data_IF_160880028941
#
_entry.id   IF_160880028941
#
_cell.length_a   1.000
_cell.length_b   1.000
_cell.length_c   1.000
_cell.angle_alpha   90.00
_cell.angle_beta   90.00
_cell.angle_gamma   90.00
#
_symmetry.space_group_name_H-M   'P 1'
#
loop_
_entity.id
_entity.type
_entity.pdbx_description
1 polymer ?
#
# COMPACT_ATOMS: atom_id res chain seq x y z
N UNK A 1 40.20 -35.51 -26.71
CA UNK A 1 38.84 -35.92 -26.61
C UNK A 1 38.15 -35.32 -25.28
N UNK A 2 37.57 -34.36 -25.33
CA UNK A 2 37.06 -34.34 -23.94
C UNK A 2 35.86 -34.89 -23.80
N UNK A 3 35.80 -35.05 -22.81
CA UNK A 3 33.80 -35.96 -22.79
C UNK A 3 32.88 -35.06 -23.05
N UNK A 4 32.00 -35.19 -23.42
CA UNK A 4 30.51 -34.88 -23.86
C UNK A 4 30.20 -34.00 -22.52
N UNK A 5 29.63 -32.61 -22.63
CA UNK A 5 28.52 -32.40 -21.36
C UNK A 5 27.65 -32.63 -20.98
N UNK A 6 27.61 -32.96 -19.60
CA UNK A 6 26.47 -33.48 -19.08
C UNK A 6 25.04 -32.50 -19.27
N UNK A 7 23.78 -33.70 -19.41
CA UNK A 7 23.20 -32.86 -19.92
C UNK A 7 21.98 -31.78 -19.15
N UNK A 8 22.18 -30.47 -19.84
CA UNK A 8 21.12 -29.76 -20.02
C UNK A 8 19.74 -30.12 -18.91
N UNK A 9 19.78 -29.72 -18.38
CA UNK A 9 18.09 -29.87 -17.61
C UNK A 9 17.20 -29.46 -18.80
N UNK A 10 16.57 -30.18 -19.28
CA UNK A 10 15.39 -30.19 -20.34
C UNK A 10 14.82 -28.66 -18.92
N UNK A 11 14.80 -27.53 -19.93
CA UNK A 11 13.58 -26.19 -19.01
C UNK A 11 12.50 -27.17 -19.67
N UNK A 12 11.24 -27.62 -18.66
CA UNK A 12 10.66 -28.47 -19.16
C UNK A 12 9.55 -27.28 -19.78
N UNK A 13 9.43 -27.19 -21.09
CA UNK A 13 8.31 -25.90 -21.78
C UNK A 13 6.95 -26.13 -20.98
N UNK A 14 6.82 -25.14 -20.34
CA UNK A 14 5.55 -24.93 -20.09
C UNK A 14 4.38 -24.64 -20.91
N UNK A 15 3.16 -25.47 -21.05
CA UNK A 15 2.43 -25.29 -22.09
C UNK A 15 1.97 -23.61 -22.00
N UNK A 16 1.76 -22.80 -23.07
CA UNK A 16 1.49 -21.89 -23.00
C UNK A 16 -0.07 -21.95 -22.68
N UNK A 17 0.08 -20.24 -21.66
CA UNK A 17 -1.22 -20.30 -20.76
C UNK A 17 -2.42 -19.60 -22.01
N UNK A 18 -3.35 -20.17 -21.30
CA UNK A 18 -4.37 -19.93 -22.75
C UNK A 18 -5.86 -19.83 -21.92
N UNK A 19 -6.49 -18.13 -22.29
CA UNK A 19 -7.57 -17.99 -21.62
C UNK A 19 -8.97 -17.96 -22.37
N UNK A 20 -8.83 -19.20 -23.67
CA UNK A 20 -10.37 -19.40 -24.21
C UNK A 20 -11.41 -19.98 -23.06
N UNK A 21 -11.10 -20.54 -22.28
CA UNK A 21 -11.70 -21.79 -21.38
C UNK A 21 -12.62 -20.75 -20.50
N UNK A 22 -11.99 -19.45 -20.14
CA UNK A 22 -12.58 -18.33 -19.16
C UNK A 22 -13.46 -17.42 -19.59
N UNK A 23 -13.06 -17.10 -21.49
CA UNK A 23 -13.92 -16.15 -22.33
C UNK A 23 -15.09 -15.66 -21.98
N UNK A 24 -15.28 -14.00 -21.76
CA UNK A 24 -16.95 -14.04 -20.66
C UNK A 24 -17.17 -14.57 -19.58
N UNK A 25 -16.43 -14.97 -18.56
CA UNK A 25 -16.47 -15.07 -17.04
C UNK A 25 -16.10 -13.75 -16.43
N UNK A 26 -16.97 -13.41 -15.98
CA UNK A 26 -16.69 -12.19 -15.27
C UNK A 26 -16.07 -12.52 -13.81
N UNK A 27 -15.21 -12.18 -13.12
CA UNK A 27 -14.13 -12.49 -11.90
C UNK A 27 -13.61 -11.31 -11.40
N UNK A 28 -13.99 -11.61 -10.01
CA UNK A 28 -14.14 -10.87 -9.14
C UNK A 28 -12.48 -11.36 -8.57
N UNK A 29 -11.76 -10.20 -7.83
CA UNK A 29 -10.87 -10.22 -6.80
C UNK A 29 -11.35 -10.97 -5.72
N UNK A 30 -11.07 -11.69 -4.65
CA UNK A 30 -10.82 -11.63 -3.44
C UNK A 30 -10.47 -12.08 -1.98
N UNK A 31 -8.85 -12.09 -2.88
CA UNK A 31 -7.67 -12.29 -2.03
C UNK A 31 -6.76 -11.62 -2.80
N UNK A 32 -6.09 -10.81 -2.15
CA UNK A 32 -4.18 -10.80 -2.02
C UNK A 32 -3.14 -10.59 -1.08
N UNK A 33 -2.05 -11.43 -1.12
CA UNK A 33 -2.02 -11.94 -0.02
C UNK A 33 -0.09 -11.89 -0.53
N UNK A 34 0.71 -11.98 0.44
CA UNK A 34 2.49 -12.25 0.41
C UNK A 34 2.43 -14.07 0.73
N UNK A 35 3.25 -14.59 0.50
CA UNK A 35 3.70 -16.27 -0.02
C UNK A 35 3.63 -16.86 1.76
N UNK A 36 3.22 -15.62 3.00
CA UNK A 36 3.20 -16.14 4.05
C UNK A 36 1.77 -16.02 4.24
N UNK A 37 0.97 -16.00 3.39
CA UNK A 37 -0.66 -15.86 3.35
C UNK A 37 -1.64 -14.43 4.12
N UNK A 38 -0.30 -13.49 4.41
CA UNK A 38 -0.69 -12.51 4.78
C UNK A 38 -1.04 -11.02 4.01
N UNK A 39 -2.17 -10.56 4.28
CA UNK A 39 -2.28 -9.61 3.59
C UNK A 39 -1.93 -7.72 3.17
N UNK A 40 -0.67 -8.05 4.67
CA UNK A 40 -0.28 -6.95 5.18
C UNK A 40 1.09 -6.93 5.49
N UNK A 41 2.01 -6.09 4.76
CA UNK A 41 3.23 -5.76 4.83
C UNK A 41 4.12 -5.59 6.30
N UNK A 42 4.77 -5.41 6.71
CA UNK A 42 5.27 -5.31 7.88
C UNK A 42 5.56 -3.79 7.84
N UNK A 43 5.38 -2.77 6.95
CA UNK A 43 5.40 -1.55 7.35
C UNK A 43 4.02 -0.99 7.20
N UNK A 44 2.93 -1.55 7.13
CA UNK A 44 1.45 -1.34 6.89
C UNK A 44 1.05 -1.66 5.98
N UNK A 45 1.42 -1.73 5.02
CA UNK A 45 1.17 -1.88 3.32
C UNK A 45 -0.11 -2.41 3.33
N UNK A 46 -1.29 -2.37 3.21
CA UNK A 46 -2.51 -3.36 2.99
C UNK A 46 -2.84 -3.61 1.26
N UNK A 47 -2.59 -5.19 0.69
CA UNK A 47 -2.88 -5.85 -0.28
C UNK A 47 -4.71 -5.61 -0.51
N UNK A 48 -5.16 -4.43 -1.08
CA UNK A 48 -6.41 -4.81 -0.92
C UNK A 48 -6.76 -5.28 -2.41
N UNK A 49 -7.40 -6.26 -2.61
CA UNK A 49 -7.99 -7.06 -3.57
C UNK A 49 -9.15 -6.26 -4.51
N UNK A 50 -8.91 -5.71 -5.26
CA UNK A 50 -9.49 -4.68 -6.46
C UNK A 50 -9.66 -4.78 -7.32
N UNK A 51 -9.27 -6.02 -8.33
CA UNK A 51 -9.36 -6.60 -9.76
C UNK A 51 -10.79 -7.27 -9.86
N UNK A 52 -11.62 -6.42 -11.02
CA UNK A 52 -13.05 -7.12 -11.52
C UNK A 52 -12.42 -6.96 -12.84
N UNK A 53 -12.87 -8.37 -13.47
CA UNK A 53 -12.26 -8.67 -14.81
C UNK A 53 -13.09 -9.85 -15.47
N UNK A 54 -13.01 -9.49 -17.19
CA UNK A 54 -13.53 -10.16 -17.80
C UNK A 54 -12.74 -10.48 -18.94
N UNK A 55 -12.49 -11.68 -19.36
CA UNK A 55 -11.37 -12.03 -20.75
C UNK A 55 -12.63 -12.13 -22.07
N UNK A 56 -12.34 -11.36 -23.14
CA UNK A 56 -13.40 -10.71 -23.60
C UNK A 56 -12.60 -11.97 -24.64
N UNK A 57 -11.41 -12.28 -24.87
CA UNK A 57 -11.05 -12.71 -26.09
C UNK A 57 -9.55 -13.40 -25.04
N UNK A 58 -8.39 -13.54 -25.97
CA UNK A 58 -6.98 -14.07 -25.92
C UNK A 58 -6.28 -13.43 -25.40
N UNK A 59 -6.81 -11.71 -26.02
CA UNK A 59 -5.73 -10.41 -26.09
C UNK A 59 -6.75 -9.51 -25.45
N UNK A 60 -7.34 -9.71 -24.98
CA UNK A 60 -8.11 -8.40 -24.37
C UNK A 60 -9.21 -9.09 -23.35
N UNK A 61 -8.23 -7.96 -22.32
CA UNK A 61 -9.76 -8.29 -21.05
C UNK A 61 -10.37 -7.00 -21.32
N UNK A 62 -11.33 -7.24 -20.28
CA UNK A 62 -12.42 -5.97 -19.86
C UNK A 62 -11.94 -5.48 -17.90
N UNK A 63 -11.13 -4.38 -17.44
CA UNK A 63 -11.09 -4.63 -16.07
C UNK A 63 -11.61 -3.56 -15.87
N UNK A 64 -12.27 -3.31 -14.37
CA UNK A 64 -12.42 -1.94 -13.79
C UNK A 64 -11.97 -1.03 -13.22
N UNK A 65 -11.11 -0.01 -13.66
CA UNK A 65 -10.71 1.47 -13.06
C UNK A 65 -11.56 1.77 -12.30
N UNK A 66 -10.66 1.94 -11.28
CA UNK A 66 -11.17 2.45 -9.72
C UNK A 66 -11.22 4.30 -10.12
N UNK A 67 -9.65 4.46 -10.92
CA UNK A 67 -9.79 5.41 -11.40
C UNK A 67 -10.98 6.53 -12.05
N UNK A 68 -11.29 5.93 -13.06
CA UNK A 68 -11.89 6.63 -14.53
C UNK A 68 -13.53 6.27 -13.38
N UNK A 69 -13.50 5.30 -12.50
CA UNK A 69 -15.14 4.51 -12.25
C UNK A 69 -15.89 4.08 -13.39
N UNK A 70 -14.97 3.24 -14.16
CA UNK A 70 -15.81 2.49 -15.21
C UNK A 70 -14.77 1.35 -15.68
N UNK A 71 -15.73 0.26 -16.65
CA UNK A 71 -14.82 -0.73 -17.41
C UNK A 71 -14.01 -0.07 -18.37
N UNK A 72 -13.04 -0.69 -18.62
CA UNK A 72 -12.37 0.06 -19.88
C UNK A 72 -11.48 -1.75 -20.54
N UNK A 73 -11.22 -1.89 -21.90
CA UNK A 73 -10.90 -3.02 -22.03
C UNK A 73 -8.70 -2.73 -22.51
N UNK A 74 -8.58 -3.58 -22.13
CA UNK A 74 -6.55 -3.39 -21.97
C UNK A 74 -6.09 -4.80 -23.00
N UNK A 75 -5.56 -4.51 -22.80
CA UNK A 75 -4.82 -5.38 -24.00
C UNK A 75 -3.88 -6.43 -23.03
N UNK A 76 -3.81 -7.94 -23.64
CA UNK A 76 -3.02 -9.05 -22.81
C UNK A 76 -2.33 -9.48 -23.52
N UNK A 77 -0.96 -9.61 -23.30
CA UNK A 77 0.06 -9.97 -23.83
C UNK A 77 0.68 -11.27 -23.38
N UNK A 78 0.57 -12.33 -23.62
CA UNK A 78 1.10 -13.80 -23.33
C UNK A 78 2.29 -13.93 -23.64
N UNK A 79 3.22 -14.29 -22.22
CA UNK A 79 4.55 -14.39 -22.71
C UNK A 79 4.85 -16.01 -22.16
N UNK A 80 6.38 -16.33 -22.78
CA UNK A 80 6.76 -18.02 -22.09
C UNK A 80 6.50 -18.10 -20.60
N UNK A 81 6.41 -18.92 -19.95
CA UNK A 81 6.58 -19.64 -18.56
C UNK A 81 5.00 -19.27 -18.05
N UNK A 82 4.35 -19.36 -18.60
CA UNK A 82 3.04 -18.91 -18.47
C UNK A 82 2.70 -17.40 -17.42
N UNK A 83 3.69 -16.62 -18.23
CA UNK A 83 3.56 -14.88 -17.74
C UNK A 83 2.32 -14.44 -18.79
N UNK A 84 1.62 -13.55 -18.54
CA UNK A 84 1.07 -12.58 -19.03
C UNK A 84 1.16 -11.24 -18.51
N UNK A 85 1.09 -9.94 -19.64
CA UNK A 85 0.80 -8.78 -18.86
C UNK A 85 -0.73 -8.08 -19.22
N UNK A 86 -1.58 -8.25 -18.27
CA UNK A 86 -2.70 -7.83 -18.56
C UNK A 86 -2.87 -6.35 -17.24
N UNK A 87 -3.66 -5.30 -17.93
CA UNK A 87 -3.67 -3.92 -17.62
C UNK A 87 -2.45 -3.41 -16.95
N UNK A 88 -0.79 -3.71 -18.13
CA UNK A 88 0.07 -3.07 -17.70
C UNK A 88 0.58 -3.96 -16.01
N UNK A 89 0.02 -4.69 -15.55
CA UNK A 89 1.05 -5.76 -14.68
C UNK A 89 1.02 -7.11 -15.31
N UNK A 90 2.63 -7.45 -15.22
CA UNK A 90 3.00 -8.87 -15.03
C UNK A 90 2.48 -9.71 -14.27
N UNK A 91 2.42 -10.79 -14.86
CA UNK A 91 2.11 -11.62 -13.44
C UNK A 91 1.86 -12.93 -14.49
N UNK A 92 2.13 -13.89 -13.41
CA UNK A 92 2.26 -15.28 -13.83
C UNK A 92 0.98 -16.51 -13.10
N UNK A 93 0.83 -16.66 -14.02
CA UNK A 93 -0.63 -17.75 -14.39
C UNK A 93 -0.23 -19.01 -13.98
N UNK A 94 -0.60 -19.23 -11.85
CA UNK A 94 -0.71 -20.30 -11.34
C UNK A 94 -1.81 -21.30 -11.72
N UNK A 95 -3.03 -20.59 -11.90
CA UNK A 95 -4.33 -21.68 -11.65
C UNK A 95 -5.35 -20.82 -12.83
N UNK A 96 -6.17 -21.45 -13.84
CA UNK A 96 -7.15 -21.04 -14.38
C UNK A 96 -8.42 -22.33 -14.58
N UNK A 97 -8.97 -21.65 -14.09
CA UNK A 97 -10.96 -22.53 -14.10
C UNK A 97 -11.62 -21.96 -14.01
N UNK A 98 -13.06 -22.56 -14.46
CA UNK A 98 -14.37 -21.34 -14.74
C UNK A 98 -14.63 -20.87 -13.04
N UNK A 99 -14.16 -21.29 -12.37
CA UNK A 99 -14.52 -20.99 -10.92
C UNK A 99 -13.78 -19.85 -10.19
N UNK A 100 -12.69 -19.97 -10.96
CA UNK A 100 -11.37 -19.66 -10.17
C UNK A 100 -10.09 -19.70 -10.82
N UNK A 101 -9.63 -17.93 -10.42
CA UNK A 101 -7.80 -18.02 -11.15
C UNK A 101 -7.06 -17.38 -10.36
N UNK A 102 -5.77 -17.96 -10.14
CA UNK A 102 -4.65 -17.40 -9.05
C UNK A 102 -3.50 -17.34 -9.93
N UNK A 103 -2.88 -15.74 -9.94
CA UNK A 103 -1.63 -15.36 -10.14
C UNK A 103 -1.09 -14.92 -9.36
N UNK A 104 0.10 -15.31 -9.50
CA UNK A 104 1.19 -14.62 -8.75
C UNK A 104 1.64 -13.36 -9.52
N UNK A 105 1.50 -12.37 -8.71
CA UNK A 105 2.03 -10.74 -9.53
C UNK A 105 3.67 -10.90 -9.51
N UNK A 106 4.50 -10.03 -10.77
CA UNK A 106 5.54 -10.29 -10.87
C UNK A 106 5.99 -8.80 -10.78
N UNK A 107 6.74 -7.83 -10.31
CA UNK A 107 7.59 -6.93 -10.22
C UNK A 107 8.62 -7.00 -11.66
N UNK A 108 8.54 -6.47 -12.37
CA UNK A 108 9.56 -6.79 -13.85
C UNK A 108 10.88 -4.98 -13.59
N UNK A 109 11.68 -5.17 -13.17
CA UNK A 109 12.63 -4.02 -13.13
C UNK A 109 13.50 -4.47 -14.63
N UNK A 110 13.91 -3.68 -15.34
CA UNK A 110 15.45 -3.91 -16.67
C UNK A 110 14.93 -5.28 -16.87
N UNK A 111 13.91 -5.81 -17.53
CA UNK A 111 13.10 -7.01 -18.02
C UNK A 111 13.66 -8.19 -17.14
N UNK A 112 13.88 -7.92 -15.65
CA UNK A 112 14.42 -9.20 -14.91
C UNK A 112 12.99 -9.32 -13.95
N UNK A 113 12.33 -9.90 -13.69
CA UNK A 113 11.32 -10.15 -12.44
C UNK A 113 12.74 -10.36 -11.24
N UNK A 114 12.30 -9.05 -10.87
CA UNK A 114 12.71 -8.61 -9.04
C UNK A 114 11.91 -9.73 -8.10
N UNK A 115 11.76 -10.57 -7.97
CA UNK A 115 11.37 -11.36 -6.96
C UNK A 115 11.41 -11.33 -5.31
N UNK A 116 12.74 -10.29 -5.13
CA UNK A 116 13.48 -10.39 -3.89
C UNK A 116 12.80 -9.34 -3.18
N UNK A 117 12.89 -8.25 -3.97
CA UNK A 117 12.76 -6.60 -3.28
C UNK A 117 11.45 -6.21 -2.56
N UNK A 118 10.47 -6.77 -3.38
CA UNK A 118 9.25 -6.62 -3.05
C UNK A 118 7.98 -7.79 -2.08
N UNK A 119 9.01 -9.03 -1.95
CA UNK A 119 8.05 -10.19 -1.76
C UNK A 119 6.82 -11.09 -2.42
N UNK A 120 7.09 -12.36 -2.49
CA UNK A 120 6.29 -12.98 -3.92
C UNK A 120 4.58 -12.11 -3.14
N UNK A 121 3.88 -11.60 -3.62
CA UNK A 121 2.34 -11.77 -4.10
C UNK A 121 1.58 -12.98 -4.71
N UNK A 122 0.51 -13.12 -4.35
CA UNK A 122 -0.34 -13.79 -4.65
C UNK A 122 -1.75 -13.29 -4.79
N UNK A 123 -2.48 -13.34 -6.09
CA UNK A 123 -4.09 -12.79 -6.43
C UNK A 123 -4.96 -14.57 -6.32
N UNK A 124 -5.92 -14.26 -5.85
CA UNK A 124 -7.31 -14.91 -6.19
C UNK A 124 -8.26 -14.30 -6.72
N UNK A 125 -8.73 -14.55 -7.74
CA UNK A 125 -10.36 -14.30 -8.20
C UNK A 125 -11.20 -15.59 -8.50
N UNK A 126 -12.22 -15.43 -7.70
CA UNK A 126 -13.32 -15.93 -8.00
C UNK A 126 -14.64 -15.73 -9.40
N UNK A 127 -14.96 -16.67 -9.84
CA UNK A 127 -15.80 -16.03 -10.65
C UNK A 127 -17.53 -15.89 -10.04
N UNK A 128 -17.35 -14.45 -10.73
CA UNK A 128 -18.95 -13.79 -9.73
C UNK A 128 -20.17 -14.56 -9.78
N UNK A 129 -20.31 -16.20 -10.65
CA UNK A 129 -21.70 -16.98 -10.36
C UNK A 129 -20.84 -18.13 -9.24
N UNK A 130 -19.49 -18.39 -9.24
CA UNK A 130 -19.36 -18.96 -7.83
C UNK A 130 -19.32 -18.95 -6.71
N UNK A 131 -19.45 -17.29 -6.59
CA UNK A 131 -19.43 -16.23 -5.28
C UNK A 131 -21.23 -16.73 -5.18
N UNK A 132 -21.92 -16.22 -5.93
CA UNK A 132 -22.99 -16.02 -5.78
C UNK A 132 -23.81 -17.45 -5.44
N UNK A 133 -23.53 -18.28 -6.59
CA UNK A 133 -24.23 -19.51 -6.74
C UNK A 133 -24.11 -21.20 -5.93
N UNK A 134 -22.39 -20.91 -5.54
CA UNK A 134 -21.73 -22.10 -4.72
C UNK A 134 -21.49 -21.39 -3.41
N UNK A 135 -20.37 -20.77 -3.25
CA UNK A 135 -20.59 -20.18 -1.69
C UNK A 135 -21.54 -18.98 -1.57
N UNK A 136 -22.96 -18.67 -1.72
CA UNK A 136 -23.93 -18.02 -1.29
C UNK A 136 -23.20 -16.80 -0.39
N UNK A 137 -22.38 -15.94 -0.85
CA UNK A 137 -21.99 -15.11 -0.51
C UNK A 137 -21.64 -13.82 -1.60
N UNK A 138 -21.00 -13.06 -0.88
CA UNK A 138 -20.90 -11.42 -1.80
C UNK A 138 -19.46 -11.61 -1.86
N UNK A 139 -18.65 -10.62 -2.68
CA UNK A 139 -17.28 -10.25 -3.03
C UNK A 139 -16.65 -9.58 -2.23
N UNK A 140 -17.79 -8.52 -1.45
CA UNK A 140 -17.07 -7.71 -0.35
C UNK A 140 -17.52 -8.84 1.21
N UNK A 141 -17.78 -9.61 1.02
CA UNK A 141 -17.54 -10.53 2.54
C UNK A 141 -16.63 -11.17 1.99
N UNK A 142 -16.17 -11.59 0.91
CA UNK A 142 -14.49 -12.81 0.72
C UNK A 142 -13.57 -11.52 1.15
N UNK A 143 -13.26 -10.39 0.35
CA UNK A 143 -12.50 -9.61 0.48
C UNK A 143 -12.29 -8.58 2.03
N UNK A 144 -13.00 -9.25 3.37
CA UNK A 144 -12.81 -8.97 4.11
C UNK A 144 -11.64 -9.52 4.83
N UNK A 145 -10.66 -8.76 5.69
CA UNK A 145 -9.55 -9.28 6.18
C UNK A 145 -9.80 -10.66 6.80
N UNK A 146 -9.31 -11.96 6.51
CA UNK A 146 -9.01 -13.35 7.49
C UNK A 146 -8.92 -12.61 8.95
N UNK A 147 -8.77 -13.63 9.90
CA UNK A 147 -8.96 -13.83 10.76
C UNK A 147 -7.38 -13.69 11.52
N UNK A 148 -6.35 -14.49 10.51
CA UNK A 148 -4.91 -14.29 10.45
C UNK A 148 -4.47 -12.83 10.26
N UNK A 149 -5.13 -12.43 9.68
CA UNK A 149 -4.56 -10.65 9.47
C UNK A 149 -5.11 -9.72 10.26
N UNK A 150 -6.05 -10.48 11.14
CA UNK A 150 -6.24 -9.22 12.48
C UNK A 150 -5.45 -9.72 13.47
N UNK A 151 -4.59 -11.07 13.52
CA UNK A 151 -4.27 -11.65 14.82
C UNK A 151 -2.81 -11.61 14.96
N UNK A 152 -2.16 -10.64 12.98
CA UNK A 152 -0.71 -10.25 12.52
C UNK A 152 -1.10 -9.04 13.02
N UNK A 153 -2.07 -8.26 12.32
CA UNK A 153 -2.11 -6.70 13.06
C UNK A 153 -2.35 -6.58 14.35
N UNK A 154 -3.20 -7.35 15.54
CA UNK A 154 -3.07 -7.19 16.75
C UNK A 154 -1.56 -7.25 16.99
N UNK A 155 -1.26 -8.32 16.92
CA UNK A 155 0.22 -8.82 17.20
C UNK A 155 1.29 -7.44 17.39
N UNK A 156 1.09 -6.60 16.31
CA UNK A 156 1.92 -5.62 15.59
C UNK A 156 1.56 -4.37 16.46
N UNK A 157 0.12 -4.24 16.63
CA UNK A 157 -0.28 -3.54 17.63
C UNK A 157 0.42 -3.50 18.97
N UNK A 158 0.42 -4.45 19.33
CA UNK A 158 1.25 -4.25 20.93
C UNK A 158 2.41 -4.25 20.99
N UNK A 159 3.03 -4.71 19.67
CA UNK A 159 4.65 -4.25 19.44
C UNK A 159 4.71 -2.67 19.76
N UNK A 160 3.94 -2.38 18.89
CA UNK A 160 3.70 -0.72 18.50
C UNK A 160 3.01 0.32 20.29
N UNK A 161 2.29 -0.41 20.52
CA UNK A 161 1.70 -0.01 22.06
C UNK A 161 2.63 0.30 23.48
N UNK A 162 4.12 -1.16 23.11
CA UNK A 162 5.39 -1.41 24.27
C UNK A 162 6.23 -0.22 23.96
N UNK A 163 6.24 -0.09 22.49
CA UNK A 163 7.66 0.79 21.96
C UNK A 163 7.29 1.60 20.64
N UNK A 164 6.83 2.74 20.86
CA UNK A 164 6.67 3.38 19.33
C UNK A 164 7.45 3.61 17.99
N UNK A 165 8.85 3.13 18.77
CA UNK A 165 9.87 3.10 17.42
C UNK A 165 8.92 2.20 16.72
N UNK A 166 8.32 0.65 16.98
CA UNK A 166 7.62 0.06 16.47
C UNK A 166 6.50 -0.03 15.39
N UNK A 167 6.38 1.61 15.57
CA UNK A 167 5.43 2.20 14.25
C UNK A 167 5.34 1.46 13.46
N UNK A 168 4.03 1.87 11.93
CA UNK A 168 4.14 0.83 11.30
C UNK A 168 2.61 2.02 10.70
N UNK A 169 2.78 1.97 8.91
CA UNK A 169 1.70 3.05 8.86
C UNK A 169 0.22 2.54 9.36
N UNK A 170 -0.99 3.14 9.12
CA UNK A 170 -2.35 2.61 9.38
C UNK A 170 -3.12 2.96 8.32
N UNK A 171 -3.57 2.23 7.87
CA UNK A 171 -4.25 2.25 6.50
C UNK A 171 -5.65 3.11 7.08
N UNK A 172 -6.26 3.69 7.90
CA UNK A 172 -7.33 4.64 8.28
C UNK A 172 -6.20 5.78 9.05
N UNK A 173 -5.47 6.63 8.38
CA UNK A 173 -4.71 7.77 8.78
C UNK A 173 -4.98 8.40 9.83
N UNK A 174 -3.84 8.97 10.32
CA UNK A 174 -3.43 9.58 11.46
C UNK A 174 -4.53 11.02 11.55
N UNK A 175 -5.64 11.35 12.08
CA UNK A 175 -5.92 13.13 11.72
C UNK A 175 -5.60 13.79 12.85
N UNK A 176 -4.97 15.14 12.33
CA UNK A 176 -5.06 16.54 12.91
C UNK A 176 -5.84 17.26 13.13
N UNK A 177 -6.42 18.39 14.12
CA UNK A 177 -7.41 19.11 14.18
C UNK A 177 -6.49 20.31 15.05
N UNK A 178 -6.91 21.20 14.47
CA UNK A 178 -6.49 22.53 15.13
C UNK A 178 -7.37 22.90 16.58
N UNK A 179 -6.99 22.96 17.77
CA UNK A 179 -7.90 23.58 18.71
C UNK A 179 -7.45 24.64 19.20
N UNK A 180 -6.49 25.78 18.02
CA UNK A 180 -6.75 27.41 18.42
C UNK A 180 -6.87 27.81 16.79
N UNK A 181 -7.17 29.08 16.86
CA UNK A 181 -7.49 29.81 15.66
C UNK A 181 -5.98 30.43 14.87
N UNK A 182 -4.90 30.23 15.33
CA UNK A 182 -3.83 30.75 15.20
C UNK A 182 -2.83 29.66 14.27
N UNK A 183 -3.54 28.53 14.94
CA UNK A 183 -2.54 26.99 14.10
C UNK A 183 -3.77 26.64 13.02
N UNK A 184 -3.51 26.29 11.38
CA UNK A 184 -4.05 26.15 10.03
C UNK A 184 -2.93 24.70 9.85
N UNK A 185 -3.91 23.30 10.06
CA UNK A 185 -3.33 22.15 9.43
C UNK A 185 -4.37 21.35 8.16
N UNK A 186 -3.15 20.86 7.00
CA UNK A 186 -3.51 20.77 5.77
C UNK A 186 -3.53 19.32 5.20
N UNK A 187 -3.61 18.72 5.07
CA UNK A 187 -3.27 17.11 4.70
C UNK A 187 -2.83 17.01 3.38
N UNK A 188 -1.85 16.76 2.91
CA UNK A 188 -1.36 16.75 1.52
C UNK A 188 -2.10 15.37 1.07
N UNK A 189 -2.41 15.71 -0.30
CA UNK A 189 -3.01 14.00 -0.95
C UNK A 189 -2.32 14.17 -2.00
N UNK A 190 -1.84 12.79 -2.31
CA UNK A 190 -1.20 12.64 -3.35
C UNK A 190 -2.66 12.27 -4.24
N UNK A 191 -2.94 13.08 -5.61
CA UNK A 191 -4.00 12.93 -6.78
C UNK A 191 -3.17 12.24 -7.82
N UNK A 192 -4.09 11.19 -7.85
CA UNK A 192 -3.71 10.40 -8.96
C UNK A 192 -4.03 11.39 -10.17
N UNK A 193 -2.70 11.69 -10.64
CA UNK A 193 -2.66 12.58 -11.37
C UNK A 193 -1.60 12.43 -12.85
N UNK A 194 -1.52 12.23 -13.85
CA UNK A 194 -0.29 11.69 -14.73
C UNK A 194 -0.06 10.46 -15.00
N UNK A 195 -0.11 10.12 -16.19
CA UNK A 195 0.33 8.70 -16.68
C UNK A 195 1.40 8.19 -16.48
N UNK A 196 2.49 8.75 -15.69
CA UNK A 196 3.69 8.31 -15.35
C UNK A 196 3.92 7.96 -14.38
N UNK A 197 3.44 8.07 -13.08
CA UNK A 197 4.05 8.14 -11.92
C UNK A 197 3.77 6.81 -10.99
N UNK A 198 4.38 5.62 -10.51
CA UNK A 198 3.88 4.96 -9.77
C UNK A 198 3.45 4.82 -8.60
N UNK A 199 2.57 6.07 -8.36
CA UNK A 199 2.25 6.81 -6.83
C UNK A 199 0.90 5.92 -6.98
N UNK A 200 0.46 4.84 -6.01
CA UNK A 200 -0.73 4.63 -5.74
C UNK A 200 -1.78 4.87 -4.74
N UNK A 201 -2.76 5.25 -4.32
CA UNK A 201 -3.83 5.34 -3.11
C UNK A 201 -3.26 5.21 -1.68
N UNK A 202 -2.29 4.28 -1.67
CA UNK A 202 -1.52 3.79 -0.74
C UNK A 202 -0.90 4.87 0.03
N UNK A 203 -0.15 5.31 -0.68
CA UNK A 203 0.88 6.23 -0.84
C UNK A 203 0.28 7.28 0.39
N UNK A 204 -1.19 7.81 0.37
CA UNK A 204 -1.71 8.55 1.30
C UNK A 204 -1.58 8.16 2.08
N UNK A 205 -1.76 6.86 2.76
CA UNK A 205 -1.76 5.87 3.82
C UNK A 205 -0.18 6.02 4.59
N UNK A 206 0.65 5.74 3.88
CA UNK A 206 1.57 4.70 4.18
C UNK A 206 3.21 6.08 4.52
N UNK A 207 2.66 7.57 4.30
CA UNK A 207 3.16 8.57 5.04
C UNK A 207 3.21 9.62 4.72
N UNK A 208 1.92 9.38 5.44
CA UNK A 208 0.42 11.16 5.43
C UNK A 208 1.12 12.81 5.79
N UNK A 209 1.49 13.31 4.80
CA UNK A 209 1.89 14.41 5.13
C UNK A 209 1.34 15.89 5.61
N UNK A 210 1.37 16.30 6.20
CA UNK A 210 0.75 17.22 6.84
C UNK A 210 1.86 18.59 6.87
N UNK A 211 0.67 19.71 6.40
CA UNK A 211 1.59 21.23 6.07
C UNK A 211 0.79 21.69 7.55
N UNK A 212 1.49 22.67 8.61
CA UNK A 212 1.05 23.03 10.01
C UNK A 212 1.70 24.52 9.82
N UNK A 213 0.53 25.00 9.58
CA UNK A 213 0.93 27.04 9.93
C UNK A 213 0.67 27.36 11.10
N UNK A 214 1.58 27.91 12.03
CA UNK A 214 1.31 28.32 13.54
C UNK A 214 1.88 30.24 13.08
N UNK A 215 0.83 31.11 13.03
CA UNK A 215 0.77 32.73 12.93
C UNK A 215 1.03 33.18 14.67
N UNK A 216 1.47 34.23 14.46
CA UNK A 216 1.70 35.14 16.10
C UNK A 216 2.93 33.84 16.58
N UNK A 217 3.88 33.49 15.75
CA UNK A 217 5.12 32.30 16.47
C UNK A 217 6.32 33.45 16.80
N UNK A 218 6.93 32.82 17.68
CA UNK A 218 8.14 33.72 18.19
C UNK A 218 9.02 34.29 17.34
N UNK A 219 9.29 33.72 16.23
CA UNK A 219 10.11 33.87 15.20
C UNK A 219 9.80 32.66 13.65
N UNK A 220 10.23 33.60 12.35
CA UNK A 220 9.97 32.82 11.52
C UNK A 220 10.52 31.55 11.17
N UNK A 221 10.29 30.24 10.87
CA UNK A 221 10.80 29.21 10.83
C UNK A 221 10.28 28.67 9.32
N UNK A 222 10.62 27.23 9.07
CA UNK A 222 10.08 26.26 8.28
C UNK A 222 10.73 24.95 8.60
N UNK A 223 10.05 24.21 9.38
CA UNK A 223 10.78 22.46 9.60
C UNK A 223 10.33 21.34 9.05
N UNK A 224 10.68 21.10 8.44
CA UNK A 224 10.03 19.63 7.79
C UNK A 224 10.60 18.15 8.96
N UNK A 225 9.68 17.04 9.29
CA UNK A 225 10.30 16.41 9.97
C UNK A 225 9.33 15.13 10.17
N UNK A 226 9.99 13.90 10.63
CA UNK A 226 8.75 12.62 10.89
C UNK A 226 8.59 12.87 12.36
N UNK A 227 7.37 12.68 12.22
CA UNK A 227 6.74 12.75 14.03
C UNK A 227 5.93 11.28 14.14
N UNK A 228 6.27 10.34 15.22
CA UNK A 228 4.93 9.57 15.49
C UNK A 228 3.91 9.79 16.40
N UNK A 229 2.68 9.33 16.00
CA UNK A 229 1.93 9.48 16.39
C UNK A 229 1.47 8.24 17.48
N UNK A 230 1.48 8.08 18.64
CA UNK A 230 0.96 6.93 19.15
C UNK A 230 -0.22 6.73 19.59
N UNK A 231 -0.32 5.87 20.15
CA UNK A 231 -2.14 4.89 20.11
C UNK A 231 -3.12 5.98 20.97
N UNK A 232 -2.35 6.61 21.78
CA UNK A 232 -3.05 7.70 22.90
C UNK A 232 -3.33 9.44 22.25
N UNK A 233 -2.30 9.14 20.72
CA UNK A 233 -2.42 10.63 20.14
C UNK A 233 -1.42 11.41 20.30
N UNK A 234 0.01 11.19 21.28
CA UNK A 234 0.87 11.51 21.63
C UNK A 234 1.41 12.23 20.50
N UNK A 235 2.28 13.24 20.13
CA UNK A 235 3.22 13.43 19.00
C UNK A 235 4.93 13.56 19.76
N UNK A 236 5.43 12.64 18.86
CA UNK A 236 6.65 12.28 19.32
C UNK A 236 7.94 12.46 17.92
N UNK A 237 8.56 13.64 18.38
CA UNK A 237 9.93 13.91 17.36
C UNK A 237 10.60 12.65 17.27
N UNK A 238 10.88 12.31 15.93
CA UNK A 238 12.26 11.44 15.51
C UNK A 238 12.58 12.09 14.71
N UNK A 239 12.87 12.40 13.72
CA UNK A 239 14.06 13.14 12.95
C UNK A 239 13.28 14.17 12.28
N UNK A 240 14.41 15.25 11.57
CA UNK A 240 14.50 16.20 10.58
C UNK A 240 14.66 15.55 9.55
N UNK A 241 13.96 15.87 8.34
CA UNK A 241 14.10 15.61 6.95
C UNK A 241 14.50 16.41 6.05
N UNK A 242 15.04 17.68 6.89
CA UNK A 242 15.45 19.13 6.19
C UNK A 242 16.99 18.57 5.79
N UNK A 243 17.58 18.83 4.84
CA UNK A 243 18.63 18.89 4.75
C UNK A 243 19.91 19.93 6.12
N UNK A 244 20.61 19.48 7.12
CA UNK A 244 21.05 20.36 7.92
C UNK A 244 22.83 20.36 7.84
N UNK A 245 23.21 21.32 7.11
CA UNK A 245 24.88 21.44 7.19
C UNK A 245 25.86 22.33 8.46
N UNK A 246 25.02 22.75 9.02
CA UNK A 246 24.76 23.64 10.02
C UNK A 246 24.14 23.67 11.56
N UNK A 247 24.74 23.54 12.92
CA UNK A 247 24.19 23.34 13.44
C UNK A 247 22.87 22.93 14.08
N UNK A 248 23.34 21.56 13.47
CA UNK A 248 22.12 20.21 13.46
C UNK A 248 21.49 19.73 14.80
N UNK A 249 22.41 19.69 15.90
CA UNK A 249 21.70 19.71 17.05
C UNK A 249 20.94 20.71 17.98
N UNK A 250 21.52 21.52 17.81
CA UNK A 250 20.49 22.96 18.16
C UNK A 250 19.34 23.25 17.35
N UNK A 251 19.28 23.02 15.81
CA UNK A 251 17.76 22.86 15.09
C UNK A 251 17.01 21.22 15.89
N UNK A 252 17.86 20.43 15.60
CA UNK A 252 17.22 18.82 16.08
C UNK A 252 16.38 19.18 17.99
N UNK A 253 16.80 20.40 18.90
CA UNK A 253 16.70 20.82 19.81
C UNK A 253 15.40 21.35 19.88
N UNK A 254 15.12 22.31 18.64
CA UNK A 254 14.09 23.19 18.37
C UNK A 254 12.89 22.37 18.09
N UNK A 255 13.04 21.63 17.17
CA UNK A 255 11.85 21.07 16.18
C UNK A 255 11.97 20.25 17.28
N UNK A 256 12.18 19.18 18.01
CA UNK A 256 11.44 18.67 19.55
C UNK A 256 10.72 19.92 19.97
N UNK A 257 11.22 20.81 20.38
CA UNK A 257 10.24 21.67 21.35
C UNK A 257 9.22 22.40 20.90
N UNK A 258 9.49 22.10 19.30
CA UNK A 258 7.97 22.73 18.44
C UNK A 258 7.28 21.13 18.79
N UNK A 259 7.36 20.12 18.60
CA UNK A 259 6.51 18.67 18.72
C UNK A 259 5.84 18.65 20.37
N UNK A 260 6.66 18.57 21.14
CA UNK A 260 6.72 18.62 22.21
C UNK A 260 5.94 19.56 23.14
N UNK A 261 6.15 20.66 23.05
CA UNK A 261 5.18 21.69 22.92
C UNK A 261 4.18 22.58 22.34
N UNK A 262 4.29 23.35 21.23
CA UNK A 262 3.28 23.76 20.64
C UNK A 262 2.52 22.90 19.68
N UNK A 263 2.75 21.86 19.04
CA UNK A 263 1.87 21.00 18.36
C UNK A 263 1.25 20.16 19.53
N UNK A 264 1.86 19.83 20.51
CA UNK A 264 1.21 18.80 21.52
C UNK A 264 -0.29 19.75 22.23
N UNK A 265 0.06 20.25 22.58
CA UNK A 265 -1.58 21.53 23.04
C UNK A 265 -1.99 22.10 21.65
N UNK A 266 -1.39 22.54 20.79
CA UNK A 266 -2.39 23.14 19.88
C UNK A 266 -3.17 22.68 19.10
N UNK A 267 -2.59 21.23 19.06
CA UNK A 267 -3.17 19.85 18.30
C UNK A 267 -4.36 18.56 19.00
N UNK A 268 -5.69 18.37 18.12
CA UNK A 268 -6.47 17.63 18.56
C UNK A 268 -5.81 16.46 17.88
N UNK A 269 -5.36 15.65 18.16
CA UNK A 269 -4.47 14.36 17.51
C UNK A 269 -5.64 12.83 17.95
N UNK A 270 -5.99 12.43 16.26
CA UNK A 270 -6.54 10.74 16.49
C UNK A 270 -5.65 10.47 16.24
N UNK A 271 -4.90 8.98 16.59
CA UNK A 271 -4.63 8.19 16.24
C UNK A 271 -4.80 7.35 15.01
N UNK A 272 -3.56 7.19 13.57
CA UNK A 272 -4.18 6.01 13.12
C UNK A 272 -4.64 4.75 13.34
N UNK A 273 -5.25 4.23 12.60
CA UNK A 273 -5.91 2.95 12.86
C UNK A 273 -5.69 1.70 11.47
N UNK A 274 -5.26 0.67 11.95
CA UNK A 274 -5.31 -0.33 11.22
C UNK A 274 -6.65 -1.53 11.30
N UNK A 275 -7.23 -2.23 10.86
CA UNK A 275 -8.78 -2.87 11.20
C UNK A 275 -9.20 -2.25 12.23
N UNK A 276 -9.30 -1.07 12.45
CA UNK A 276 -10.29 -0.59 13.62
C UNK A 276 -9.37 -0.35 14.96
N UNK A 277 -8.16 -1.12 14.99
CA UNK A 277 -7.42 -0.52 16.15
C UNK A 277 -6.43 0.19 16.10
N UNK A 278 -6.43 1.47 17.33
CA UNK A 278 -5.81 2.26 17.34
C UNK A 278 -4.18 1.67 17.37
N UNK A 279 -3.30 2.38 16.87
CA UNK A 279 -1.65 1.82 16.89
C UNK A 279 -0.37 3.48 16.73
N UNK A 280 0.26 3.09 16.71
CA UNK A 280 1.92 4.08 17.04
C UNK A 280 1.73 3.84 15.54
N UNK A 281 1.85 5.19 14.56
CA UNK A 281 2.24 5.75 13.29
C UNK A 281 2.76 6.38 12.80
N UNK A 282 3.85 6.67 11.79
CA UNK A 282 4.23 7.59 11.52
C UNK A 282 3.37 8.59 10.59
N UNK A 283 3.66 9.86 10.73
CA UNK A 283 3.12 10.85 10.25
C UNK A 283 4.55 11.96 9.64
N UNK A 284 4.50 12.56 8.09
CA UNK A 284 5.35 13.60 8.13
C UNK A 284 5.03 14.86 8.38
N UNK A 285 5.39 15.76 8.78
CA UNK A 285 5.06 17.59 9.03
C UNK A 285 6.01 18.28 8.91
N UNK A 286 5.21 19.28 7.87
CA UNK A 286 6.52 20.74 7.50
C UNK A 286 5.48 21.84 8.51
N UNK A 287 5.78 22.05 9.41
CA UNK A 287 5.50 23.04 10.51
C UNK A 287 6.22 24.56 9.73
N UNK A 288 4.98 25.19 9.74
CA UNK A 288 5.74 26.77 9.35
C UNK A 288 5.63 27.57 10.58
N UNK A 289 6.18 28.65 10.65
CA UNK A 289 6.04 29.97 11.87
C UNK A 289 5.68 31.01 11.25
N UNK A 290 4.87 31.71 11.17
CA UNK A 290 5.22 33.40 11.05
C UNK A 290 4.87 34.35 12.16
N UNK A 291 6.13 35.04 12.21
CA UNK A 291 6.49 36.23 13.12
C UNK A 291 5.65 37.44 12.50
N UNK A 292 4.05 37.30 13.03
CA UNK A 292 3.19 38.40 12.58
C UNK A 292 2.64 39.39 14.08
#
# INVERSE_FOLDING_TARGET
MDPPPKGSVMDKVRPKVSFKKIHNIAYTEVRREYENGIGFHPEGYHLEPEWQITFLSEDTVRIYSIVKQRFIKQWVTVDHDSVANIAHSWIRVLKITPDSLKFQVLYVVNQKVDNESKGQIFMTLYSNNYIKNVLHTTAAELQKPPRRDSIYIAQKVKLAATDYHKAFAATEPVILESRVPQLTITKERVKESDELADVTLADNYLSPTFNITIHKSYADFDYYMQVIVDNEGKLHFIKSLNNMYDGAESRLKVMKGIVDGYLTYYIKTTPGKTLGMPHASYILVRVKGIKD
#
